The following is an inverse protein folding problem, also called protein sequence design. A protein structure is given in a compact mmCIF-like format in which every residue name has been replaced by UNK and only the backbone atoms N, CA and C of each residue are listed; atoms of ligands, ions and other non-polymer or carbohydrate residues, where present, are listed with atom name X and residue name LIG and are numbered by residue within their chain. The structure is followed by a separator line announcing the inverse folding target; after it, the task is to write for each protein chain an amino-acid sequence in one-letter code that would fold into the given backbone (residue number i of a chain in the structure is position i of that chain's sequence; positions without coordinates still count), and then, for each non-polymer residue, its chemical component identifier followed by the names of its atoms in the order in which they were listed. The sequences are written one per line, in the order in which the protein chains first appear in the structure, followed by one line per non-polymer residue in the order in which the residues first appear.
data_IF_956485506961
#
_entry.id   IF_956485506961
#
_cell.length_a   1.000
_cell.length_b   1.000
_cell.length_c   1.000
_cell.angle_alpha   90.00
_cell.angle_beta   90.00
_cell.angle_gamma   90.00
#
_symmetry.space_group_name_H-M   'P 1'
#
loop_
_entity.id
_entity.type
_entity.pdbx_description
1 polymer ?
2 non-polymer ?
3 water ?
#
# COMPACT_ATOMS: atom_id res chain seq x y z
N UNK A 6 -18.95 24.95 -5.37
CA UNK A 6 -17.84 24.77 -6.35
C UNK A 6 -17.41 23.31 -6.39
N UNK A 7 -17.33 22.74 -7.58
CA UNK A 7 -16.98 21.33 -7.73
C UNK A 7 -15.47 21.19 -7.82
N UNK A 8 -14.91 20.33 -6.98
CA UNK A 8 -13.46 20.20 -6.81
C UNK A 8 -13.01 18.83 -7.31
N UNK A 9 -12.27 18.81 -8.42
CA UNK A 9 -11.85 17.59 -9.10
C UNK A 9 -10.34 17.47 -9.04
N UNK A 10 -9.86 16.35 -8.54
CA UNK A 10 -8.44 16.03 -8.53
C UNK A 10 -8.17 14.97 -9.59
N UNK A 11 -7.27 15.28 -10.50
CA UNK A 11 -6.77 14.30 -11.46
C UNK A 11 -5.43 13.80 -10.97
N UNK A 12 -5.27 12.49 -10.91
CA UNK A 12 -4.04 11.86 -10.44
C UNK A 12 -3.45 11.06 -11.58
N UNK A 13 -2.23 11.40 -11.95
CA UNK A 13 -1.43 10.65 -12.91
C UNK A 13 -0.27 9.99 -12.20
N UNK A 14 0.14 8.81 -12.67
CA UNK A 14 1.29 8.17 -12.05
C UNK A 14 2.60 8.82 -12.46
N UNK A 15 2.70 9.39 -13.66
CA UNK A 15 3.99 9.93 -14.09
C UNK A 15 3.76 11.02 -15.14
N UNK A 16 4.81 11.79 -15.44
CA UNK A 16 4.62 12.95 -16.33
C UNK A 16 4.19 12.59 -17.72
N UNK A 17 4.59 11.41 -18.23
CA UNK A 17 4.17 11.05 -19.58
C UNK A 17 2.66 10.89 -19.67
N UNK A 18 2.07 10.27 -18.66
CA UNK A 18 0.61 10.14 -18.62
C UNK A 18 -0.06 11.50 -18.63
N UNK A 19 0.44 12.40 -17.79
CA UNK A 19 -0.21 13.70 -17.51
C UNK A 19 -0.09 14.70 -18.66
N UNK A 20 0.86 14.48 -19.58
CA UNK A 20 1.39 15.57 -20.40
C UNK A 20 0.30 16.27 -21.20
N UNK A 21 -0.51 15.51 -21.92
CA UNK A 21 -1.49 16.12 -22.81
C UNK A 21 -2.67 16.70 -22.04
N UNK A 22 -3.05 16.11 -20.90
CA UNK A 22 -4.09 16.74 -20.07
C UNK A 22 -3.62 18.10 -19.58
N UNK A 23 -2.35 18.20 -19.22
CA UNK A 23 -1.83 19.47 -18.77
C UNK A 23 -1.82 20.52 -19.88
N UNK A 24 -1.85 20.10 -21.15
CA UNK A 24 -1.93 21.06 -22.26
C UNK A 24 -3.36 21.56 -22.49
N UNK A 25 -4.36 20.80 -22.04
CA UNK A 25 -5.77 21.12 -22.33
C UNK A 25 -6.26 22.39 -21.68
N UNK A 26 -5.76 22.72 -20.50
CA UNK A 26 -6.22 23.87 -19.75
C UNK A 26 -5.01 24.74 -19.40
N UNK A 27 -5.20 25.98 -19.22
CA UNK A 27 -4.06 26.83 -18.82
C UNK A 27 -3.71 26.71 -17.34
N UNK A 28 -3.15 25.57 -16.96
CA UNK A 28 -2.77 25.36 -15.58
C UNK A 28 -1.65 26.30 -15.16
N UNK A 29 -1.60 26.60 -13.87
CA UNK A 29 -0.46 27.25 -13.23
C UNK A 29 0.07 26.35 -12.13
N UNK A 30 1.36 26.49 -11.84
CA UNK A 30 1.99 25.82 -10.70
C UNK A 30 1.85 26.71 -9.48
N UNK A 31 1.29 26.16 -8.40
CA UNK A 31 1.06 26.97 -7.22
C UNK A 31 2.27 26.88 -6.26
N UNK A 32 2.21 27.64 -5.17
CA UNK A 32 3.30 27.64 -4.21
C UNK A 32 3.46 26.30 -3.49
N UNK A 33 2.44 25.44 -3.54
CA UNK A 33 2.50 24.07 -3.00
C UNK A 33 3.06 23.08 -4.01
N UNK A 34 3.43 23.53 -5.20
CA UNK A 34 4.19 22.75 -6.18
C UNK A 34 3.37 21.67 -6.87
N UNK A 35 2.17 22.03 -7.33
CA UNK A 35 1.40 21.18 -8.24
C UNK A 35 0.49 22.09 -9.06
N UNK A 36 -0.09 21.53 -10.13
CA UNK A 36 -0.83 22.31 -11.12
C UNK A 36 -2.29 22.53 -10.72
N UNK A 37 -2.80 23.73 -10.97
CA UNK A 37 -4.19 24.03 -10.65
C UNK A 37 -4.79 24.92 -11.74
N UNK A 38 -6.09 24.76 -11.94
CA UNK A 38 -6.88 25.56 -12.86
C UNK A 38 -8.30 25.68 -12.29
N UNK A 39 -8.88 26.87 -12.36
CA UNK A 39 -10.26 27.03 -11.94
C UNK A 39 -11.02 27.91 -12.91
N UNK A 40 -12.29 27.58 -13.12
CA UNK A 40 -13.15 28.37 -13.98
C UNK A 40 -14.59 28.09 -13.57
N UNK A 41 -15.40 29.14 -13.56
CA UNK A 41 -16.83 29.00 -13.28
C UNK A 41 -16.93 28.32 -11.91
N UNK A 42 -17.63 27.19 -11.79
CA UNK A 42 -17.82 26.52 -10.52
C UNK A 42 -16.85 25.35 -10.32
N UNK A 43 -15.82 25.21 -11.17
CA UNK A 43 -15.01 23.99 -11.16
C UNK A 43 -13.56 24.31 -10.84
N UNK A 44 -13.02 23.62 -9.86
CA UNK A 44 -11.60 23.64 -9.56
C UNK A 44 -11.02 22.34 -10.07
N UNK A 45 -9.95 22.44 -10.84
CA UNK A 45 -9.30 21.28 -11.43
C UNK A 45 -7.85 21.25 -10.99
N UNK A 46 -7.49 20.27 -10.17
CA UNK A 46 -6.12 20.13 -9.69
C UNK A 46 -5.52 18.86 -10.26
N UNK A 47 -4.20 18.85 -10.43
CA UNK A 47 -3.50 17.71 -11.00
C UNK A 47 -2.33 17.35 -10.12
N UNK A 48 -2.25 16.07 -9.74
CA UNK A 48 -1.08 15.54 -9.07
C UNK A 48 -0.44 14.46 -9.93
N UNK A 49 0.88 14.45 -9.93
CA UNK A 49 1.67 13.45 -10.65
C UNK A 49 2.46 12.71 -9.58
N UNK A 50 2.26 11.38 -9.49
CA UNK A 50 2.77 10.70 -8.31
C UNK A 50 4.29 10.56 -8.32
N UNK A 51 4.87 10.28 -9.48
CA UNK A 51 6.29 9.95 -9.56
C UNK A 51 6.94 10.89 -10.57
N UNK A 52 7.57 11.97 -10.10
CA UNK A 52 8.31 12.86 -10.98
C UNK A 52 9.80 12.61 -10.91
N UNK A 53 10.26 11.95 -9.86
CA UNK A 53 11.66 11.66 -9.58
C UNK A 53 11.86 10.15 -9.43
N UNK A 54 13.11 9.75 -9.54
CA UNK A 54 13.55 8.45 -9.04
C UNK A 54 13.00 7.28 -9.82
N UNK A 55 13.34 6.09 -9.33
CA UNK A 55 13.00 4.84 -9.98
C UNK A 55 11.64 4.29 -9.54
N UNK A 56 11.11 4.72 -8.40
CA UNK A 56 9.81 4.26 -7.94
C UNK A 56 9.07 5.39 -7.24
N UNK A 57 7.74 5.28 -7.26
CA UNK A 57 6.92 6.14 -6.44
C UNK A 57 6.97 5.72 -4.99
N UNK A 58 6.71 6.69 -4.11
CA UNK A 58 6.74 6.46 -2.67
C UNK A 58 5.34 6.67 -2.11
N UNK A 59 5.07 6.00 -0.99
CA UNK A 59 3.76 6.05 -0.36
C UNK A 59 3.39 7.50 -0.04
N UNK A 60 4.38 8.31 0.35
CA UNK A 60 4.08 9.66 0.79
C UNK A 60 3.65 10.58 -0.35
N UNK A 61 3.57 10.09 -1.59
CA UNK A 61 3.04 10.92 -2.67
C UNK A 61 1.56 11.25 -2.44
N UNK A 62 0.80 10.34 -1.83
CA UNK A 62 -0.64 10.51 -1.61
C UNK A 62 -1.00 10.22 -0.16
N UNK A 63 -0.05 10.41 0.75
CA UNK A 63 -0.25 10.08 2.15
C UNK A 63 0.40 11.18 3.01
N UNK A 64 -0.40 11.96 3.78
CA UNK A 64 -1.87 11.84 3.91
C UNK A 64 -2.58 12.18 2.61
N UNK A 65 -3.74 11.57 2.38
CA UNK A 65 -4.48 11.84 1.16
C UNK A 65 -5.04 13.26 1.19
N UNK A 66 -5.08 13.94 0.05
CA UNK A 66 -5.72 15.25 -0.01
C UNK A 66 -7.19 15.17 0.36
N UNK A 67 -7.59 16.01 1.30
CA UNK A 67 -9.00 16.12 1.66
C UNK A 67 -9.61 17.29 0.90
N UNK A 68 -10.93 17.23 0.76
CA UNK A 68 -11.69 18.37 0.31
C UNK A 68 -12.18 18.28 -1.12
N UNK A 69 -11.75 17.29 -1.90
CA UNK A 69 -12.21 17.14 -3.28
C UNK A 69 -13.57 16.43 -3.31
N UNK A 70 -14.28 16.60 -4.42
CA UNK A 70 -15.54 15.92 -4.62
C UNK A 70 -15.43 14.65 -5.43
N UNK A 71 -14.37 14.51 -6.22
CA UNK A 71 -14.13 13.35 -7.06
C UNK A 71 -12.65 13.30 -7.33
N UNK A 72 -12.08 12.09 -7.30
CA UNK A 72 -10.76 11.83 -7.82
C UNK A 72 -10.89 11.01 -9.09
N UNK A 73 -10.06 11.33 -10.08
CA UNK A 73 -9.93 10.54 -11.29
C UNK A 73 -8.46 10.16 -11.41
N UNK A 74 -8.19 8.87 -11.42
CA UNK A 74 -6.86 8.38 -11.75
C UNK A 74 -6.88 8.02 -13.22
N UNK A 75 -6.10 8.74 -14.03
CA UNK A 75 -6.00 8.48 -15.46
C UNK A 75 -4.60 7.95 -15.73
N UNK A 76 -4.51 6.86 -16.50
CA UNK A 76 -3.17 6.36 -16.74
C UNK A 76 -3.12 5.33 -17.85
N UNK A 77 -1.90 4.87 -18.12
CA UNK A 77 -1.63 3.78 -19.05
C UNK A 77 -1.85 2.44 -18.36
N UNK A 78 -2.29 1.42 -19.10
CA UNK A 78 -2.34 0.09 -18.52
C UNK A 78 -1.98 -0.91 -19.60
N UNK A 79 -1.16 -1.89 -19.22
CA UNK A 79 -0.88 -2.98 -20.11
C UNK A 79 -2.09 -3.87 -20.30
N UNK A 80 -2.18 -4.50 -21.47
CA UNK A 80 -3.25 -5.43 -21.78
C UNK A 80 -2.72 -6.85 -21.72
N UNK A 81 -3.29 -7.68 -20.83
CA UNK A 81 -2.81 -9.03 -20.61
C UNK A 81 -3.70 -10.07 -21.26
N UNK A 82 -4.68 -9.65 -22.05
CA UNK A 82 -5.58 -10.49 -22.80
C UNK A 82 -5.53 -9.96 -24.23
N UNK A 83 -5.27 -10.82 -25.22
CA UNK A 83 -5.20 -10.31 -26.60
C UNK A 83 -6.52 -9.77 -27.13
N UNK A 84 -7.65 -10.06 -26.50
CA UNK A 84 -8.89 -9.47 -27.01
C UNK A 84 -9.09 -8.03 -26.56
N UNK A 85 -8.13 -7.45 -25.84
CA UNK A 85 -8.12 -6.01 -25.57
C UNK A 85 -7.31 -5.31 -26.65
N UNK A 86 -7.93 -4.50 -27.51
CA UNK A 86 -7.12 -3.76 -28.46
C UNK A 86 -6.33 -2.65 -27.76
N UNK A 87 -5.22 -2.27 -28.38
CA UNK A 87 -4.44 -1.16 -27.85
C UNK A 87 -5.01 0.21 -28.24
N UNK A 88 -4.56 1.23 -27.52
CA UNK A 88 -4.99 2.62 -27.75
C UNK A 88 -6.49 2.81 -27.50
N UNK A 89 -7.05 1.98 -26.64
CA UNK A 89 -8.47 2.02 -26.28
C UNK A 89 -8.63 2.46 -24.84
N UNK A 90 -9.57 3.37 -24.60
CA UNK A 90 -9.78 3.98 -23.29
C UNK A 90 -10.91 3.28 -22.55
N UNK A 91 -10.64 2.80 -21.34
CA UNK A 91 -11.63 2.12 -20.53
C UNK A 91 -11.84 2.87 -19.22
N UNK A 92 -12.99 2.62 -18.62
CA UNK A 92 -13.20 2.94 -17.21
C UNK A 92 -13.23 1.66 -16.42
N UNK A 93 -12.90 1.75 -15.14
CA UNK A 93 -12.62 0.57 -14.33
C UNK A 93 -13.78 0.28 -13.38
N UNK A 94 -14.16 -0.98 -13.28
CA UNK A 94 -15.21 -1.38 -12.33
C UNK A 94 -14.63 -1.74 -10.97
N UNK A 95 -13.58 -2.55 -10.95
CA UNK A 95 -12.87 -2.85 -9.72
C UNK A 95 -11.40 -2.97 -10.04
N UNK A 96 -10.61 -2.73 -8.99
CA UNK A 96 -9.16 -2.78 -9.07
C UNK A 96 -8.67 -3.68 -7.94
N UNK A 97 -7.76 -4.55 -8.30
CA UNK A 97 -7.15 -5.59 -7.47
C UNK A 97 -5.68 -5.25 -7.30
N UNK A 98 -5.19 -5.22 -6.07
CA UNK A 98 -3.75 -5.35 -5.83
C UNK A 98 -3.42 -6.83 -5.75
N UNK A 99 -2.36 -7.23 -6.44
CA UNK A 99 -1.94 -8.61 -6.42
C UNK A 99 -0.47 -8.68 -6.01
N UNK A 100 -0.15 -9.61 -5.09
CA UNK A 100 1.21 -9.86 -4.60
C UNK A 100 1.67 -11.22 -5.11
N UNK A 101 2.55 -11.27 -6.11
CA UNK A 101 2.79 -12.56 -6.79
C UNK A 101 3.49 -13.59 -5.96
N UNK A 102 4.34 -13.20 -5.01
CA UNK A 102 5.05 -14.18 -4.21
C UNK A 102 4.15 -14.93 -3.24
N UNK A 103 2.97 -14.41 -2.89
CA UNK A 103 2.08 -15.08 -1.98
C UNK A 103 0.73 -15.41 -2.59
N UNK A 104 0.39 -14.79 -3.71
CA UNK A 104 -0.90 -14.85 -4.35
C UNK A 104 -2.00 -14.14 -3.58
N UNK A 105 -1.65 -13.39 -2.55
CA UNK A 105 -2.67 -12.69 -1.80
C UNK A 105 -3.12 -11.47 -2.60
N UNK A 106 -4.43 -11.23 -2.59
CA UNK A 106 -5.05 -10.10 -3.28
C UNK A 106 -5.90 -9.27 -2.35
N UNK A 107 -6.10 -8.02 -2.73
CA UNK A 107 -7.20 -7.23 -2.20
C UNK A 107 -7.87 -6.55 -3.38
N UNK A 108 -9.14 -6.21 -3.22
CA UNK A 108 -9.92 -5.65 -4.32
C UNK A 108 -10.93 -4.62 -3.82
N UNK A 109 -11.03 -3.51 -4.57
CA UNK A 109 -11.97 -2.45 -4.29
C UNK A 109 -12.71 -2.07 -5.54
N UNK A 110 -13.99 -1.80 -5.37
CA UNK A 110 -14.78 -1.23 -6.45
C UNK A 110 -14.41 0.24 -6.63
N UNK A 111 -14.50 0.68 -7.87
CA UNK A 111 -14.31 2.08 -8.21
C UNK A 111 -15.53 2.53 -9.01
N UNK A 112 -15.65 3.84 -9.17
CA UNK A 112 -16.87 4.41 -9.71
C UNK A 112 -16.71 4.55 -11.23
N UNK A 113 -17.50 3.85 -12.04
CA UNK A 113 -17.26 3.90 -13.48
C UNK A 113 -17.70 5.23 -14.04
N UNK A 114 -16.94 5.70 -15.02
CA UNK A 114 -17.26 6.93 -15.75
C UNK A 114 -18.29 6.61 -16.82
N UNK A 115 -19.34 7.42 -16.96
CA UNK A 115 -20.35 7.18 -18.01
C UNK A 115 -19.73 7.17 -19.39
N UNK A 116 -20.31 6.38 -20.28
CA UNK A 116 -20.02 6.37 -21.71
C UNK A 116 -18.75 5.59 -22.04
N UNK A 117 -17.89 5.25 -21.05
CA UNK A 117 -16.69 4.49 -21.38
C UNK A 117 -16.92 2.99 -21.16
N UNK A 118 -16.29 2.16 -21.98
CA UNK A 118 -16.43 0.72 -21.79
C UNK A 118 -15.72 0.24 -20.53
N UNK A 119 -16.24 -0.85 -19.99
CA UNK A 119 -15.85 -1.33 -18.68
C UNK A 119 -14.68 -2.31 -18.77
N UNK A 120 -13.79 -2.24 -17.78
CA UNK A 120 -12.73 -3.25 -17.64
C UNK A 120 -12.38 -3.39 -16.17
N UNK A 121 -11.75 -4.53 -15.84
CA UNK A 121 -11.15 -4.78 -14.55
C UNK A 121 -9.65 -4.49 -14.60
N UNK A 122 -9.12 -3.94 -13.52
CA UNK A 122 -7.73 -3.51 -13.43
C UNK A 122 -7.04 -4.31 -12.35
N UNK A 123 -5.82 -4.74 -12.61
CA UNK A 123 -4.97 -5.33 -11.59
C UNK A 123 -3.72 -4.46 -11.47
N UNK A 124 -3.35 -4.09 -10.24
CA UNK A 124 -2.16 -3.29 -9.97
C UNK A 124 -1.06 -4.17 -9.41
N UNK A 125 0.13 -4.08 -9.99
CA UNK A 125 1.29 -4.82 -9.51
C UNK A 125 2.50 -3.90 -9.45
N UNK A 126 3.39 -4.19 -8.50
CA UNK A 126 4.57 -3.35 -8.27
C UNK A 126 5.52 -3.39 -9.46
N UNK A 127 5.72 -4.56 -10.04
CA UNK A 127 6.58 -4.76 -11.20
C UNK A 127 5.72 -5.00 -12.43
N UNK A 128 5.90 -4.25 -13.52
CA UNK A 128 5.05 -4.46 -14.69
C UNK A 128 5.20 -5.88 -15.23
N UNK A 129 4.06 -6.47 -15.61
CA UNK A 129 4.05 -7.78 -16.24
C UNK A 129 4.70 -7.68 -17.61
N UNK A 130 5.71 -8.50 -17.82
CA UNK A 130 6.18 -8.82 -19.16
C UNK A 130 6.18 -10.32 -19.36
N UNK A 131 5.46 -11.07 -18.49
CA UNK A 131 5.50 -12.52 -18.55
C UNK A 131 4.93 -13.02 -19.88
N UNK A 132 3.92 -12.35 -20.38
CA UNK A 132 3.09 -12.86 -21.43
C UNK A 132 1.66 -12.60 -21.06
N UNK A 133 0.76 -13.35 -21.68
CA UNK A 133 -0.66 -13.14 -21.53
C UNK A 133 -1.20 -14.01 -20.42
N UNK A 134 -2.32 -13.59 -19.84
CA UNK A 134 -2.93 -14.36 -18.74
C UNK A 134 -4.44 -14.50 -18.95
N UNK A 135 -4.97 -15.67 -18.62
CA UNK A 135 -6.41 -15.88 -18.74
C UNK A 135 -7.20 -15.01 -17.77
N UNK A 136 -6.65 -14.72 -16.59
CA UNK A 136 -7.42 -14.12 -15.50
C UNK A 136 -7.31 -12.60 -15.43
N UNK A 137 -6.48 -11.98 -16.25
CA UNK A 137 -6.19 -10.56 -16.15
C UNK A 137 -6.69 -9.83 -17.39
N UNK A 138 -7.06 -8.58 -17.18
CA UNK A 138 -7.45 -7.71 -18.28
C UNK A 138 -6.42 -6.60 -18.37
N UNK A 139 -6.63 -5.48 -17.73
CA UNK A 139 -5.69 -4.38 -17.74
C UNK A 139 -4.83 -4.47 -16.51
N UNK A 140 -3.59 -4.01 -16.64
CA UNK A 140 -2.60 -4.13 -15.56
C UNK A 140 -1.87 -2.79 -15.45
N UNK A 141 -1.80 -2.22 -14.23
CA UNK A 141 -1.05 -0.99 -14.03
C UNK A 141 -0.22 -1.13 -12.77
N UNK A 142 0.28 -0.02 -12.23
CA UNK A 142 1.01 -0.05 -10.98
C UNK A 142 0.30 0.64 -9.82
N UNK A 143 -0.35 1.80 -10.05
CA UNK A 143 -0.77 2.67 -8.95
C UNK A 143 -2.28 2.69 -8.69
N UNK A 144 -3.08 2.11 -9.56
CA UNK A 144 -4.54 2.20 -9.41
C UNK A 144 -5.05 1.78 -8.04
N UNK A 145 -4.65 0.60 -7.56
CA UNK A 145 -5.23 0.16 -6.29
C UNK A 145 -4.84 1.09 -5.15
N UNK A 146 -3.56 1.49 -5.11
CA UNK A 146 -3.08 2.39 -4.08
C UNK A 146 -3.92 3.67 -4.04
N UNK A 147 -4.18 4.23 -5.21
CA UNK A 147 -4.96 5.47 -5.29
C UNK A 147 -6.38 5.24 -4.80
N UNK A 148 -7.03 4.16 -5.25
CA UNK A 148 -8.39 3.85 -4.80
C UNK A 148 -8.45 3.69 -3.29
N UNK A 149 -7.43 3.04 -2.71
CA UNK A 149 -7.48 2.83 -1.26
C UNK A 149 -7.26 4.14 -0.51
N UNK A 150 -6.36 4.98 -1.00
CA UNK A 150 -6.17 6.29 -0.37
C UNK A 150 -7.44 7.12 -0.46
N UNK A 151 -8.13 7.07 -1.61
CA UNK A 151 -9.38 7.81 -1.74
C UNK A 151 -10.37 7.43 -0.63
N UNK A 152 -10.43 6.15 -0.29
CA UNK A 152 -11.34 5.69 0.77
C UNK A 152 -11.06 6.36 2.13
N UNK A 153 -9.80 6.72 2.40
CA UNK A 153 -9.45 7.32 3.68
C UNK A 153 -10.11 8.68 3.87
N UNK A 154 -10.37 9.41 2.78
CA UNK A 154 -11.08 10.69 2.84
C UNK A 154 -12.50 10.58 2.31
N UNK A 155 -12.98 9.36 2.06
CA UNK A 155 -14.38 9.14 1.69
C UNK A 155 -14.74 9.91 0.43
N UNK A 156 -13.81 9.98 -0.44
CA UNK A 156 -14.01 10.68 -1.69
C UNK A 156 -14.22 9.67 -2.80
N UNK A 157 -15.22 9.82 -3.67
CA UNK A 157 -15.34 8.87 -4.79
C UNK A 157 -14.10 8.90 -5.68
N UNK A 158 -13.76 7.74 -6.24
CA UNK A 158 -12.60 7.60 -7.10
C UNK A 158 -13.04 6.88 -8.37
N UNK A 159 -12.68 7.43 -9.54
CA UNK A 159 -12.92 6.81 -10.83
C UNK A 159 -11.59 6.66 -11.54
N UNK A 160 -11.52 5.72 -12.46
CA UNK A 160 -10.31 5.45 -13.20
C UNK A 160 -10.58 5.47 -14.69
N UNK A 161 -9.65 6.05 -15.43
CA UNK A 161 -9.59 5.98 -16.87
C UNK A 161 -8.25 5.34 -17.20
N UNK A 162 -8.29 4.23 -17.93
CA UNK A 162 -7.06 3.51 -18.29
C UNK A 162 -7.06 3.27 -19.78
N UNK A 163 -5.99 3.67 -20.45
CA UNK A 163 -5.85 3.44 -21.88
C UNK A 163 -4.87 2.28 -22.07
N UNK A 164 -5.23 1.36 -22.94
CA UNK A 164 -4.41 0.18 -23.17
C UNK A 164 -3.14 0.58 -23.93
N UNK A 165 -1.99 0.39 -23.29
CA UNK A 165 -0.76 1.02 -23.76
C UNK A 165 0.21 0.06 -24.43
N UNK A 166 0.06 -1.24 -24.20
CA UNK A 166 0.99 -2.23 -24.70
C UNK A 166 0.45 -3.57 -24.27
N UNK A 167 0.87 -4.62 -24.98
CA UNK A 167 0.65 -5.98 -24.50
C UNK A 167 1.76 -6.33 -23.51
N UNK A 168 1.44 -7.20 -22.56
CA UNK A 168 2.32 -7.44 -21.43
C UNK A 168 3.38 -8.51 -21.76
N UNK A 169 4.18 -8.21 -22.77
CA UNK A 169 5.25 -9.11 -23.21
C UNK A 169 6.54 -8.32 -23.38
N UNK A 170 7.64 -9.07 -23.59
CA UNK A 170 8.92 -8.41 -23.86
C UNK A 170 8.83 -7.57 -25.14
N UNK A 171 8.42 -8.21 -26.24
CA UNK A 171 8.31 -7.52 -27.52
C UNK A 171 7.26 -6.41 -27.48
N UNK A 172 6.31 -6.51 -26.54
CA UNK A 172 5.24 -5.53 -26.45
C UNK A 172 5.64 -4.22 -25.83
N UNK A 173 6.79 -4.15 -25.16
CA UNK A 173 7.18 -2.93 -24.44
C UNK A 173 7.51 -1.78 -25.40
N UNK A 174 8.05 -2.07 -26.58
CA UNK A 174 8.44 -1.02 -27.51
C UNK A 174 7.26 -0.12 -27.89
N UNK A 175 6.07 -0.70 -28.00
CA UNK A 175 4.91 0.11 -28.38
C UNK A 175 4.63 1.19 -27.34
N UNK A 176 4.71 0.84 -26.05
CA UNK A 176 4.58 1.85 -25.00
C UNK A 176 5.67 2.91 -25.12
N UNK A 177 6.91 2.46 -25.34
CA UNK A 177 8.02 3.39 -25.47
C UNK A 177 7.75 4.43 -26.57
N UNK A 178 7.10 4.00 -27.66
CA UNK A 178 7.01 4.79 -28.88
C UNK A 178 5.72 5.57 -29.04
N UNK A 179 4.76 5.41 -28.15
CA UNK A 179 3.42 5.97 -28.35
C UNK A 179 2.95 6.76 -27.12
N UNK A 180 3.87 7.28 -26.32
CA UNK A 180 3.43 7.96 -25.10
C UNK A 180 2.61 9.21 -25.40
N UNK A 181 2.87 9.93 -26.50
CA UNK A 181 2.07 11.12 -26.77
C UNK A 181 0.65 10.74 -27.15
N UNK A 182 0.50 9.82 -28.11
CA UNK A 182 -0.83 9.33 -28.50
C UNK A 182 -1.59 8.80 -27.31
N UNK A 183 -0.93 8.03 -26.45
CA UNK A 183 -1.60 7.47 -25.28
C UNK A 183 -2.07 8.56 -24.32
N UNK A 184 -1.17 9.50 -23.99
CA UNK A 184 -1.53 10.64 -23.15
C UNK A 184 -2.68 11.44 -23.75
N UNK A 185 -2.68 11.63 -25.06
CA UNK A 185 -3.77 12.33 -25.73
C UNK A 185 -5.10 11.61 -25.54
N UNK A 186 -5.11 10.28 -25.60
CA UNK A 186 -6.35 9.55 -25.33
C UNK A 186 -6.89 9.86 -23.94
N UNK A 187 -6.02 9.89 -22.94
CA UNK A 187 -6.47 10.26 -21.60
C UNK A 187 -7.05 11.65 -21.58
N UNK A 188 -6.39 12.59 -22.25
CA UNK A 188 -6.89 13.97 -22.25
C UNK A 188 -8.28 14.03 -22.89
N UNK A 189 -8.50 13.29 -23.96
CA UNK A 189 -9.78 13.30 -24.67
C UNK A 189 -10.89 12.68 -23.84
N UNK A 190 -10.55 11.78 -22.92
CA UNK A 190 -11.57 11.18 -22.03
C UNK A 190 -11.90 12.10 -20.86
N UNK A 191 -10.93 12.88 -20.39
CA UNK A 191 -11.12 13.74 -19.24
C UNK A 191 -12.00 14.93 -19.61
N UNK A 192 -11.86 15.46 -20.83
CA UNK A 192 -12.56 16.70 -21.17
C UNK A 192 -14.07 16.61 -21.01
N UNK A 193 -14.78 15.63 -21.55
CA UNK A 193 -16.24 15.64 -21.38
C UNK A 193 -16.67 15.52 -19.94
N UNK A 194 -15.86 14.88 -19.09
CA UNK A 194 -16.18 14.79 -17.68
C UNK A 194 -16.09 16.17 -17.05
N UNK A 195 -14.95 16.84 -17.27
CA UNK A 195 -14.80 18.22 -16.83
C UNK A 195 -15.98 19.08 -17.27
N UNK A 196 -16.49 18.87 -18.48
CA UNK A 196 -17.56 19.72 -18.99
C UNK A 196 -18.89 19.41 -18.32
N UNK A 197 -19.10 18.18 -17.85
CA UNK A 197 -20.37 17.80 -17.23
C UNK A 197 -20.63 18.56 -15.94
N UNK A 198 -19.58 18.97 -15.24
CA UNK A 198 -19.72 19.62 -13.94
C UNK A 198 -19.73 21.14 -14.04
N UNK A 199 -19.73 21.68 -15.26
CA UNK A 199 -19.94 23.11 -15.45
C UNK A 199 -21.42 23.42 -15.23
N UNK A 200 -21.72 24.23 -14.22
CA UNK A 200 -23.09 24.51 -13.80
C UNK A 200 -23.59 25.81 -14.44
N UNK B 6 -5.42 14.60 17.14
CA UNK B 6 -4.19 13.88 17.63
C UNK B 6 -4.23 12.35 17.39
N UNK B 7 -3.51 11.89 16.39
CA UNK B 7 -3.51 10.48 16.07
C UNK B 7 -2.57 9.74 17.03
N UNK B 8 -3.03 8.62 17.57
CA UNK B 8 -2.28 7.89 18.58
C UNK B 8 -1.96 6.49 18.04
N UNK B 9 -0.69 6.22 17.89
CA UNK B 9 -0.19 4.99 17.27
C UNK B 9 0.63 4.23 18.29
N UNK B 10 0.31 2.94 18.46
CA UNK B 10 1.10 2.03 19.27
C UNK B 10 1.84 1.04 18.37
N UNK B 11 3.16 1.00 18.50
CA UNK B 11 4.01 0.05 17.78
C UNK B 11 4.53 -0.98 18.77
N UNK B 12 4.48 -2.26 18.39
CA UNK B 12 4.85 -3.35 19.28
C UNK B 12 5.88 -4.23 18.58
N UNK B 13 7.05 -4.38 19.20
CA UNK B 13 8.12 -5.26 18.76
C UNK B 13 8.32 -6.34 19.81
N UNK B 14 8.71 -7.53 19.36
CA UNK B 14 8.92 -8.63 20.30
C UNK B 14 10.34 -8.67 20.87
N UNK B 15 11.28 -7.92 20.30
CA UNK B 15 12.69 -8.13 20.59
C UNK B 15 13.42 -6.81 20.43
N UNK B 16 14.34 -6.46 21.32
CA UNK B 16 15.03 -5.17 21.16
C UNK B 16 15.79 -5.05 19.85
N UNK B 17 16.33 -6.15 19.31
CA UNK B 17 17.08 -6.07 18.05
C UNK B 17 16.16 -5.76 16.86
N UNK B 18 14.95 -6.28 16.88
CA UNK B 18 13.99 -5.93 15.84
C UNK B 18 13.60 -4.45 15.91
N UNK B 19 13.48 -3.90 17.12
CA UNK B 19 13.03 -2.54 17.37
C UNK B 19 14.11 -1.48 17.12
N UNK B 20 15.37 -1.90 17.08
CA UNK B 20 16.50 -0.98 17.27
C UNK B 20 16.50 0.14 16.25
N UNK B 21 16.33 -0.17 14.95
CA UNK B 21 16.42 0.86 13.92
C UNK B 21 15.16 1.73 13.90
N UNK B 22 13.99 1.19 14.25
CA UNK B 22 12.81 2.04 14.35
C UNK B 22 12.99 3.05 15.48
N UNK B 23 13.54 2.61 16.60
CA UNK B 23 13.78 3.52 17.71
C UNK B 23 14.76 4.63 17.35
N UNK B 24 15.63 4.41 16.37
CA UNK B 24 16.57 5.43 15.91
C UNK B 24 15.92 6.52 15.06
N UNK B 25 14.69 6.31 14.59
CA UNK B 25 14.04 7.23 13.67
C UNK B 25 13.61 8.53 14.34
N UNK B 26 13.37 8.48 15.64
CA UNK B 26 12.78 9.62 16.35
C UNK B 26 13.48 9.80 17.68
N UNK B 27 13.50 11.01 18.20
CA UNK B 27 14.11 11.25 19.52
C UNK B 27 13.12 10.91 20.63
N UNK B 28 12.87 9.62 20.72
CA UNK B 28 11.99 9.07 21.73
C UNK B 28 12.45 9.43 23.15
N UNK B 29 11.47 9.46 24.06
CA UNK B 29 11.70 9.51 25.49
C UNK B 29 11.38 8.13 26.07
N UNK B 30 12.15 7.70 27.05
CA UNK B 30 11.90 6.41 27.71
C UNK B 30 10.95 6.65 28.85
N UNK B 31 9.73 6.16 28.73
CA UNK B 31 8.73 6.39 29.78
C UNK B 31 8.90 5.45 30.98
N UNK B 32 9.24 4.21 30.68
CA UNK B 32 9.49 3.17 31.66
C UNK B 32 10.17 2.06 30.87
N UNK B 33 10.48 0.94 31.53
CA UNK B 33 11.21 -0.11 30.86
C UNK B 33 10.53 -0.51 29.56
N UNK B 34 11.28 -0.47 28.47
CA UNK B 34 10.82 -0.99 27.17
C UNK B 34 9.59 -0.27 26.65
N UNK B 35 9.38 0.99 27.03
CA UNK B 35 8.24 1.78 26.57
C UNK B 35 8.74 3.19 26.22
N UNK B 36 8.63 3.54 24.95
CA UNK B 36 9.22 4.72 24.35
C UNK B 36 8.10 5.60 23.81
N UNK B 37 8.23 6.92 23.96
CA UNK B 37 7.16 7.79 23.51
C UNK B 37 7.74 8.96 22.73
N UNK B 38 6.99 9.36 21.70
CA UNK B 38 7.37 10.49 20.87
C UNK B 38 6.10 11.18 20.42
N UNK B 39 6.03 12.48 20.57
CA UNK B 39 4.88 13.17 20.00
C UNK B 39 5.29 14.43 19.26
N UNK B 40 4.57 14.71 18.18
CA UNK B 40 4.49 16.04 17.66
C UNK B 40 3.08 16.54 17.96
N UNK B 41 2.70 17.59 17.28
CA UNK B 41 1.47 18.23 17.66
C UNK B 41 0.29 17.41 17.14
N UNK B 42 0.46 16.67 16.04
CA UNK B 42 -0.64 15.90 15.45
C UNK B 42 -0.57 14.39 15.68
N UNK B 43 0.56 13.84 16.14
CA UNK B 43 0.76 12.40 16.24
C UNK B 43 1.44 12.05 17.55
N UNK B 44 0.87 11.10 18.29
CA UNK B 44 1.56 10.43 19.37
C UNK B 44 1.97 9.04 18.91
N UNK B 45 3.25 8.74 19.03
CA UNK B 45 3.82 7.45 18.64
C UNK B 45 4.45 6.80 19.86
N UNK B 46 3.88 5.71 20.32
CA UNK B 46 4.41 4.97 21.46
C UNK B 46 4.96 3.64 20.95
N UNK B 47 6.09 3.21 21.49
CA UNK B 47 6.70 1.93 21.11
C UNK B 47 6.85 1.07 22.35
N UNK B 48 6.36 -0.17 22.27
CA UNK B 48 6.54 -1.18 23.29
C UNK B 48 7.43 -2.30 22.75
N UNK B 49 8.40 -2.71 23.56
CA UNK B 49 9.25 -3.85 23.26
C UNK B 49 8.94 -4.93 24.28
N UNK B 50 8.45 -6.08 23.82
CA UNK B 50 8.15 -7.16 24.75
C UNK B 50 9.42 -7.59 25.50
N UNK B 51 9.21 -8.14 26.70
CA UNK B 51 10.32 -8.65 27.52
C UNK B 51 10.65 -10.09 27.22
N UNK B 52 9.77 -10.82 26.53
CA UNK B 52 10.05 -12.16 26.03
C UNK B 52 9.18 -12.38 24.79
N UNK B 53 9.48 -13.43 24.05
CA UNK B 53 8.78 -13.74 22.82
C UNK B 53 7.43 -14.40 23.08
N UNK B 54 6.62 -14.46 22.04
CA UNK B 54 5.38 -15.17 21.95
C UNK B 54 4.29 -14.77 22.93
N UNK B 55 3.39 -15.72 23.12
CA UNK B 55 2.19 -15.52 23.94
C UNK B 55 2.54 -15.00 25.32
N UNK B 56 3.53 -15.61 25.97
CA UNK B 56 3.94 -15.16 27.30
C UNK B 56 4.33 -13.68 27.30
N UNK B 57 5.09 -13.24 26.30
CA UNK B 57 5.51 -11.86 26.25
C UNK B 57 4.36 -10.91 25.95
N UNK B 58 3.45 -11.33 25.08
CA UNK B 58 2.27 -10.52 24.77
C UNK B 58 1.40 -10.36 26.00
N UNK B 59 1.12 -11.47 26.70
CA UNK B 59 0.29 -11.41 27.90
C UNK B 59 0.91 -10.49 28.93
N UNK B 60 2.22 -10.59 29.13
CA UNK B 60 2.88 -9.81 30.18
C UNK B 60 2.76 -8.31 29.90
N UNK B 61 2.74 -7.92 28.63
CA UNK B 61 2.81 -6.53 28.22
C UNK B 61 1.46 -5.92 27.84
N UNK B 62 0.52 -6.73 27.35
CA UNK B 62 -0.71 -6.26 26.73
C UNK B 62 -1.95 -6.86 27.37
N UNK B 63 -1.83 -7.31 28.62
CA UNK B 63 -2.98 -7.77 29.39
C UNK B 63 -2.89 -7.12 30.76
N UNK B 64 -3.77 -6.16 31.05
CA UNK B 64 -4.86 -5.67 30.20
C UNK B 64 -4.34 -4.90 28.99
N UNK B 65 -5.13 -4.85 27.91
CA UNK B 65 -4.71 -4.12 26.73
C UNK B 65 -4.86 -2.63 26.92
N UNK B 66 -3.95 -1.82 26.40
CA UNK B 66 -4.08 -0.37 26.56
C UNK B 66 -5.19 0.14 25.66
N UNK B 67 -6.02 1.02 26.20
CA UNK B 67 -7.07 1.66 25.43
C UNK B 67 -6.58 3.02 24.97
N UNK B 68 -7.31 3.61 24.04
CA UNK B 68 -7.05 4.97 23.65
C UNK B 68 -6.23 5.17 22.38
N UNK B 69 -5.64 4.12 21.81
CA UNK B 69 -4.91 4.27 20.55
C UNK B 69 -5.86 4.20 19.38
N UNK B 70 -5.42 4.75 18.25
CA UNK B 70 -6.17 4.69 17.01
C UNK B 70 -5.75 3.55 16.11
N UNK B 71 -4.55 3.01 16.32
CA UNK B 71 -4.01 1.93 15.54
C UNK B 71 -2.91 1.28 16.36
N UNK B 72 -2.85 -0.06 16.32
CA UNK B 72 -1.70 -0.81 16.79
C UNK B 72 -1.01 -1.42 15.57
N UNK B 73 0.32 -1.37 15.57
CA UNK B 73 1.13 -2.03 14.56
C UNK B 73 2.10 -2.96 15.26
N UNK B 74 2.08 -4.23 14.88
CA UNK B 74 3.07 -5.18 15.35
C UNK B 74 4.06 -5.37 14.22
N UNK B 75 5.31 -5.04 14.47
CA UNK B 75 6.36 -5.11 13.46
C UNK B 75 7.40 -6.12 13.90
N UNK B 76 7.84 -7.00 13.00
CA UNK B 76 8.84 -7.97 13.43
C UNK B 76 9.36 -8.82 12.29
N UNK B 77 10.33 -9.67 12.68
CA UNK B 77 10.95 -10.66 11.81
C UNK B 77 10.05 -11.89 11.72
N UNK B 78 9.84 -12.42 10.52
CA UNK B 78 9.02 -13.61 10.33
C UNK B 78 9.78 -14.66 9.53
N UNK B 79 9.44 -15.91 9.78
CA UNK B 79 9.95 -17.01 8.98
C UNK B 79 9.10 -17.17 7.74
N UNK B 80 9.75 -17.53 6.63
CA UNK B 80 9.09 -17.84 5.36
C UNK B 80 8.99 -19.36 5.21
N UNK B 81 7.76 -19.86 5.18
CA UNK B 81 7.46 -21.29 5.16
C UNK B 81 7.18 -21.79 3.74
N UNK B 82 7.61 -21.04 2.76
CA UNK B 82 7.35 -21.30 1.35
C UNK B 82 8.54 -20.76 0.58
N UNK B 83 9.20 -21.56 -0.27
CA UNK B 83 10.42 -21.05 -0.93
C UNK B 83 10.14 -19.99 -1.98
N UNK B 84 8.89 -19.78 -2.39
CA UNK B 84 8.64 -18.71 -3.34
C UNK B 84 8.64 -17.33 -2.68
N UNK B 85 8.71 -17.28 -1.35
CA UNK B 85 8.83 -16.02 -0.62
C UNK B 85 10.31 -15.72 -0.49
N UNK B 86 10.80 -14.61 -1.04
CA UNK B 86 12.20 -14.23 -0.84
C UNK B 86 12.40 -13.68 0.55
N UNK B 87 13.63 -13.81 1.03
CA UNK B 87 13.99 -13.19 2.31
C UNK B 87 14.34 -11.73 2.10
N UNK B 88 14.39 -11.00 3.22
CA UNK B 88 14.64 -9.55 3.26
C UNK B 88 13.54 -8.77 2.56
N UNK B 89 12.32 -9.28 2.56
CA UNK B 89 11.19 -8.60 1.94
C UNK B 89 10.17 -8.25 3.00
N UNK B 90 9.73 -6.99 2.99
CA UNK B 90 8.80 -6.51 4.00
C UNK B 90 7.38 -6.70 3.51
N UNK B 91 6.58 -7.41 4.30
CA UNK B 91 5.16 -7.64 4.01
C UNK B 91 4.26 -6.96 5.02
N UNK B 92 3.04 -6.69 4.59
CA UNK B 92 1.96 -6.36 5.49
C UNK B 92 1.00 -7.54 5.52
N UNK B 93 0.35 -7.76 6.67
CA UNK B 93 -0.45 -8.97 6.91
C UNK B 93 -1.92 -8.69 6.68
N UNK B 94 -2.59 -9.60 5.97
CA UNK B 94 -4.02 -9.46 5.75
C UNK B 94 -4.87 -10.33 6.67
N UNK B 95 -4.34 -11.45 7.14
CA UNK B 95 -5.07 -12.32 8.05
C UNK B 95 -4.05 -13.09 8.89
N UNK B 96 -4.47 -13.52 10.08
CA UNK B 96 -3.57 -14.21 10.98
C UNK B 96 -4.32 -15.35 11.65
N UNK B 97 -3.64 -16.48 11.78
CA UNK B 97 -4.25 -17.62 12.44
C UNK B 97 -3.20 -18.28 13.34
N UNK B 98 -3.70 -19.09 14.25
CA UNK B 98 -2.88 -19.94 15.08
C UNK B 98 -2.65 -21.27 14.39
N UNK B 99 -1.41 -21.78 14.43
CA UNK B 99 -1.14 -23.07 13.79
C UNK B 99 -1.83 -24.20 14.54
N UNK B 100 -1.73 -24.19 15.87
CA UNK B 100 -2.40 -25.17 16.73
C UNK B 100 -3.33 -24.44 17.68
N UNK B 101 -4.64 -24.36 17.39
CA UNK B 101 -5.59 -23.73 18.31
C UNK B 101 -5.93 -24.62 19.51
N UNK B 107 -9.66 -20.18 14.77
CA UNK B 107 -10.25 -19.04 14.08
C UNK B 107 -9.17 -18.16 13.43
N UNK B 108 -9.56 -17.46 12.38
CA UNK B 108 -8.67 -16.59 11.65
C UNK B 108 -9.15 -15.16 11.87
N UNK B 109 -8.22 -14.24 12.05
CA UNK B 109 -8.56 -12.84 12.31
C UNK B 109 -8.10 -12.01 11.13
N UNK B 110 -8.97 -11.15 10.64
CA UNK B 110 -8.52 -10.18 9.66
C UNK B 110 -7.60 -9.16 10.32
N UNK B 111 -6.64 -8.68 9.55
CA UNK B 111 -5.63 -7.72 9.97
C UNK B 111 -5.67 -6.59 8.94
N UNK B 112 -5.43 -5.37 9.38
CA UNK B 112 -5.63 -4.22 8.50
C UNK B 112 -4.36 -3.93 7.70
N UNK B 113 -4.37 -4.04 6.37
CA UNK B 113 -3.12 -3.87 5.61
C UNK B 113 -2.60 -2.43 5.62
N UNK B 114 -1.29 -2.31 5.71
CA UNK B 114 -0.61 -1.03 5.50
C UNK B 114 -0.51 -0.78 4.00
N UNK B 115 -0.88 0.42 3.53
CA UNK B 115 -0.83 0.66 2.08
C UNK B 115 0.57 0.52 1.51
N UNK B 116 0.59 0.16 0.25
CA UNK B 116 1.80 0.15 -0.57
C UNK B 116 2.84 -0.84 -0.05
N UNK B 117 2.42 -1.94 0.55
CA UNK B 117 3.31 -3.03 0.91
C UNK B 117 2.79 -4.34 0.35
N UNK B 118 3.68 -5.27 0.01
CA UNK B 118 3.24 -6.59 -0.45
C UNK B 118 2.40 -7.25 0.64
N UNK B 119 1.46 -8.08 0.22
CA UNK B 119 0.50 -8.70 1.13
C UNK B 119 0.89 -10.15 1.43
N UNK B 120 0.65 -10.56 2.67
CA UNK B 120 0.86 -11.95 3.07
C UNK B 120 -0.09 -12.34 4.20
N UNK B 121 -0.22 -13.63 4.39
CA UNK B 121 -0.95 -14.22 5.51
C UNK B 121 0.04 -14.75 6.55
N UNK B 122 -0.34 -14.64 7.82
CA UNK B 122 0.55 -14.94 8.94
C UNK B 122 0.00 -16.09 9.75
N UNK B 123 0.90 -16.95 10.20
CA UNK B 123 0.58 -18.04 11.10
C UNK B 123 1.45 -17.92 12.34
N UNK B 124 0.82 -17.85 13.52
CA UNK B 124 1.52 -17.73 14.80
C UNK B 124 1.62 -19.10 15.45
N UNK B 125 2.83 -19.44 15.89
CA UNK B 125 3.13 -20.73 16.49
C UNK B 125 3.59 -20.50 17.92
N UNK B 126 3.59 -21.58 18.70
CA UNK B 126 3.96 -21.52 20.11
C UNK B 126 5.45 -21.70 20.36
N UNK B 127 6.22 -22.12 19.36
CA UNK B 127 7.67 -22.24 19.46
C UNK B 127 8.26 -22.11 18.07
N UNK B 128 9.56 -21.83 17.96
CA UNK B 128 10.13 -21.52 16.64
C UNK B 128 9.91 -22.63 15.64
N UNK B 129 9.47 -22.26 14.43
CA UNK B 129 8.98 -23.20 13.43
C UNK B 129 10.07 -23.50 12.41
N UNK B 130 10.36 -24.78 12.27
CA UNK B 130 11.54 -25.28 11.58
C UNK B 130 11.21 -26.51 10.74
N UNK B 131 9.94 -26.71 10.37
CA UNK B 131 9.45 -27.96 9.79
C UNK B 131 9.39 -27.93 8.27
N UNK B 132 10.09 -26.99 7.63
CA UNK B 132 10.15 -26.99 6.19
C UNK B 132 8.95 -26.30 5.58
N UNK B 133 8.65 -26.69 4.36
CA UNK B 133 7.66 -26.01 3.55
C UNK B 133 6.39 -26.82 3.35
N UNK B 134 6.34 -28.05 3.85
CA UNK B 134 5.17 -28.91 3.68
C UNK B 134 4.11 -28.56 4.74
N UNK B 135 3.42 -27.43 4.51
CA UNK B 135 2.25 -27.14 5.33
C UNK B 135 1.34 -26.03 4.79
N UNK B 136 1.62 -25.49 3.60
CA UNK B 136 0.78 -24.43 2.99
C UNK B 136 0.75 -23.15 3.83
N UNK B 137 1.85 -22.82 4.48
CA UNK B 137 1.97 -21.58 5.21
C UNK B 137 2.66 -20.53 4.35
N UNK B 138 2.58 -19.29 4.79
CA UNK B 138 3.27 -18.19 4.16
C UNK B 138 4.30 -17.64 5.14
N UNK B 139 3.96 -16.64 5.94
CA UNK B 139 4.87 -16.18 6.96
C UNK B 139 4.47 -16.76 8.31
N UNK B 140 5.47 -16.92 9.19
CA UNK B 140 5.30 -17.55 10.49
C UNK B 140 5.99 -16.71 11.58
N UNK B 141 5.30 -16.49 12.70
CA UNK B 141 5.85 -15.74 13.83
C UNK B 141 5.33 -16.39 15.11
N UNK B 142 5.52 -15.71 16.24
CA UNK B 142 4.98 -16.19 17.52
C UNK B 142 4.05 -15.21 18.23
N UNK B 143 3.97 -13.95 17.82
CA UNK B 143 3.22 -12.95 18.57
C UNK B 143 1.94 -12.46 17.90
N UNK B 144 1.88 -12.46 16.56
CA UNK B 144 0.88 -11.65 15.87
C UNK B 144 -0.56 -12.01 16.22
N UNK B 145 -0.88 -13.31 16.22
CA UNK B 145 -2.25 -13.69 16.53
C UNK B 145 -2.69 -13.16 17.87
N UNK B 146 -1.83 -13.28 18.87
CA UNK B 146 -2.18 -12.88 20.23
C UNK B 146 -2.26 -11.35 20.35
N UNK B 147 -1.40 -10.61 19.63
CA UNK B 147 -1.52 -9.17 19.62
C UNK B 147 -2.84 -8.75 18.98
N UNK B 148 -3.22 -9.40 17.88
CA UNK B 148 -4.50 -9.05 17.25
C UNK B 148 -5.67 -9.34 18.19
N UNK B 149 -5.60 -10.45 18.94
CA UNK B 149 -6.67 -10.74 19.90
C UNK B 149 -6.77 -9.66 20.96
N UNK B 150 -5.61 -9.13 21.40
CA UNK B 150 -5.65 -8.06 22.40
C UNK B 150 -6.20 -6.75 21.83
N UNK B 151 -5.80 -6.39 20.59
CA UNK B 151 -6.34 -5.20 19.96
C UNK B 151 -7.85 -5.29 19.85
N UNK B 152 -8.36 -6.49 19.55
CA UNK B 152 -9.79 -6.68 19.40
C UNK B 152 -10.54 -6.37 20.68
N UNK B 153 -9.91 -6.64 21.82
CA UNK B 153 -10.59 -6.38 23.09
C UNK B 153 -10.88 -4.89 23.28
N UNK B 154 -10.05 -4.01 22.73
CA UNK B 154 -10.26 -2.57 22.84
C UNK B 154 -10.79 -1.98 21.55
N UNK B 155 -11.23 -2.83 20.61
CA UNK B 155 -11.87 -2.38 19.39
C UNK B 155 -10.94 -1.45 18.63
N UNK B 156 -9.65 -1.78 18.61
CA UNK B 156 -8.67 -0.95 17.95
C UNK B 156 -8.13 -1.66 16.72
N UNK B 157 -8.10 -0.99 15.59
CA UNK B 157 -7.49 -1.60 14.42
C UNK B 157 -6.06 -2.03 14.68
N UNK B 158 -5.68 -3.12 14.03
CA UNK B 158 -4.35 -3.70 14.18
C UNK B 158 -3.77 -4.01 12.81
N UNK B 159 -2.54 -3.58 12.57
CA UNK B 159 -1.80 -3.82 11.34
C UNK B 159 -0.53 -4.56 11.71
N UNK B 160 0.04 -5.31 10.76
CA UNK B 160 1.29 -5.99 11.06
C UNK B 160 2.24 -5.83 9.90
N UNK B 161 3.49 -5.56 10.24
CA UNK B 161 4.59 -5.46 9.29
C UNK B 161 5.56 -6.59 9.63
N UNK B 162 5.74 -7.52 8.71
CA UNK B 162 6.57 -8.68 8.94
C UNK B 162 7.58 -8.81 7.81
N UNK B 163 8.86 -8.76 8.15
CA UNK B 163 9.92 -8.90 7.16
C UNK B 163 10.41 -10.35 7.17
N UNK B 164 10.53 -10.93 5.99
CA UNK B 164 10.98 -12.33 5.90
C UNK B 164 12.44 -12.39 6.29
N UNK B 165 12.73 -13.14 7.33
CA UNK B 165 14.04 -13.12 7.96
C UNK B 165 14.75 -14.46 7.96
N UNK B 166 14.04 -15.55 7.69
CA UNK B 166 14.64 -16.88 7.61
C UNK B 166 13.66 -17.78 6.92
N UNK B 167 14.19 -18.84 6.31
CA UNK B 167 13.33 -19.94 5.87
C UNK B 167 13.12 -20.88 7.05
N UNK B 168 11.97 -21.55 7.06
CA UNK B 168 11.59 -22.42 8.18
C UNK B 168 12.19 -23.80 8.02
N UNK B 169 13.48 -23.84 7.67
CA UNK B 169 14.26 -25.05 7.57
C UNK B 169 15.33 -25.00 8.64
N UNK B 170 15.92 -26.17 8.93
CA UNK B 170 16.94 -26.30 9.96
C UNK B 170 18.07 -25.27 9.78
N UNK B 171 18.43 -24.61 10.88
CA UNK B 171 19.50 -23.63 10.92
C UNK B 171 19.18 -22.37 10.12
N UNK B 172 17.95 -22.22 9.64
CA UNK B 172 17.60 -21.01 8.90
C UNK B 172 17.76 -19.74 9.71
N UNK B 173 17.83 -19.87 11.03
CA UNK B 173 18.05 -18.69 11.86
C UNK B 173 19.41 -18.05 11.59
N UNK B 174 20.33 -18.76 10.93
CA UNK B 174 21.61 -18.14 10.62
C UNK B 174 21.44 -16.93 9.72
N UNK B 175 20.48 -16.97 8.79
CA UNK B 175 20.27 -15.79 7.96
C UNK B 175 19.81 -14.62 8.79
N UNK B 176 18.85 -14.84 9.68
CA UNK B 176 18.35 -13.80 10.58
C UNK B 176 19.48 -13.20 11.41
N UNK B 177 20.30 -14.05 12.02
CA UNK B 177 21.38 -13.56 12.86
C UNK B 177 22.39 -12.73 12.06
N UNK B 178 22.63 -13.10 10.81
CA UNK B 178 23.63 -12.42 10.00
C UNK B 178 23.09 -11.11 9.45
N UNK B 179 21.77 -10.94 9.44
CA UNK B 179 21.16 -9.79 8.78
C UNK B 179 20.32 -8.96 9.73
N UNK B 180 20.59 -9.05 11.04
CA UNK B 180 19.78 -8.36 12.04
C UNK B 180 19.63 -6.87 11.75
N UNK B 181 20.72 -6.19 11.44
CA UNK B 181 20.66 -4.74 11.22
C UNK B 181 19.83 -4.44 9.98
N UNK B 182 20.14 -5.12 8.87
CA UNK B 182 19.39 -4.91 7.64
C UNK B 182 17.92 -5.16 7.84
N UNK B 183 17.57 -6.25 8.55
CA UNK B 183 16.18 -6.58 8.77
C UNK B 183 15.49 -5.53 9.64
N UNK B 184 16.16 -5.09 10.70
CA UNK B 184 15.60 -4.05 11.56
C UNK B 184 15.40 -2.74 10.79
N UNK B 185 16.36 -2.41 9.90
CA UNK B 185 16.25 -1.22 9.06
C UNK B 185 15.07 -1.33 8.09
N UNK B 186 14.81 -2.51 7.56
CA UNK B 186 13.63 -2.72 6.71
C UNK B 186 12.33 -2.37 7.45
N UNK B 187 12.17 -2.86 8.68
CA UNK B 187 11.00 -2.49 9.47
C UNK B 187 10.92 -0.96 9.65
N UNK B 188 12.04 -0.32 10.00
CA UNK B 188 12.03 1.12 10.23
C UNK B 188 11.62 1.89 8.98
N UNK B 189 12.11 1.44 7.82
CA UNK B 189 11.79 2.11 6.56
C UNK B 189 10.33 1.91 6.15
N UNK B 190 9.69 0.84 6.62
CA UNK B 190 8.26 0.65 6.39
C UNK B 190 7.44 1.44 7.38
N UNK B 191 7.97 1.71 8.58
CA UNK B 191 7.20 2.39 9.63
C UNK B 191 7.23 3.90 9.43
N UNK B 192 8.35 4.48 9.05
CA UNK B 192 8.47 5.93 8.93
C UNK B 192 7.34 6.55 8.11
N UNK B 193 7.00 6.02 6.94
CA UNK B 193 5.94 6.66 6.15
C UNK B 193 4.59 6.59 6.82
N UNK B 194 4.35 5.57 7.62
CA UNK B 194 3.08 5.45 8.35
C UNK B 194 2.94 6.61 9.31
N UNK B 195 4.01 6.87 10.06
CA UNK B 195 4.08 8.06 10.87
C UNK B 195 3.79 9.30 10.04
N UNK B 196 4.39 9.38 8.85
CA UNK B 196 4.16 10.55 8.00
C UNK B 196 2.72 10.65 7.52
N UNK B 197 2.00 9.53 7.44
CA UNK B 197 0.64 9.50 6.90
C UNK B 197 -0.36 10.24 7.77
N UNK B 198 0.04 10.63 8.99
CA UNK B 198 -0.87 11.24 9.95
C UNK B 198 -0.46 12.67 10.29
N UNK B 199 0.55 13.21 9.63
CA UNK B 199 1.15 14.47 10.03
C UNK B 199 1.09 15.46 8.87
#
# INVERSE_FOLDING_TARGET
GSTGSMFKLLLIFADPAEAARTLSLFPFSLNKENFYTYHTENVLLDVMVLKTWGYRGVVQALSPPPSGYDLWINAGFAGAANPNIPLLKTYTITSVKELTPTTSVEEELEVTPIPRLPLAQLTSVRSPYRDGFHEHLQLVDMEGFFIAKQASLVACPCSMIKVSSNYTTREGQDFLKNNKVKLSQKLAEAIFPIYSSFIDV
GSTGSMFKLLLIFADPAEAARTLSLFPFSLNKENFYTYHTENVLLDVMVLKTWGYRGVVQALSPPPSGYDLWINAGFAGAANPNIPLLKTYTITSVKELTPTTSVEEELEVTPIPRLPLAQLTSVRSPYRDGFHEHLQLVDMEGFFIAKQASLVACPCSMIKVSSNYTTREGQDFLKNNKVKLSQKLAEAIFPIYSSFIDV
#
